data_IF_858795725715
#
_entry.id   IF_858795725715
#
_cell.length_a   1.000
_cell.length_b   1.000
_cell.length_c   1.000
_cell.angle_alpha   90.00
_cell.angle_beta   90.00
_cell.angle_gamma   90.00
#
_symmetry.space_group_name_H-M   'P 1'
#
loop_
_entity.id
_entity.type
_entity.pdbx_description
1 polymer ?
#
# COMPACT_ATOMS: atom_id res chain seq x y z
N UNK A 1 31.88 -33.48 29.16
CA UNK A 1 31.64 -34.83 27.48
C UNK A 1 30.38 -34.58 27.22
N UNK A 2 29.46 -35.57 28.52
CA UNK A 2 27.93 -35.44 27.67
C UNK A 2 27.52 -34.61 27.40
N UNK A 3 27.38 -33.35 28.12
CA UNK A 3 26.78 -31.89 27.81
C UNK A 3 26.99 -31.34 25.90
N UNK A 4 28.71 -31.63 25.98
CA UNK A 4 28.65 -31.03 24.69
C UNK A 4 28.25 -32.30 23.72
N UNK A 5 27.89 -33.74 23.92
CA UNK A 5 27.00 -34.27 22.80
C UNK A 5 25.82 -33.85 22.68
N UNK A 6 24.96 -33.62 23.96
CA UNK A 6 23.35 -33.04 23.48
C UNK A 6 23.51 -31.41 22.87
N UNK A 7 24.76 -30.54 22.88
CA UNK A 7 24.74 -29.99 22.38
C UNK A 7 24.92 -30.07 20.48
N UNK A 8 25.88 -31.39 20.42
CA UNK A 8 25.73 -31.27 19.13
C UNK A 8 24.77 -32.38 18.52
N UNK A 9 23.85 -32.84 19.02
CA UNK A 9 22.33 -33.10 18.76
C UNK A 9 21.39 -32.13 18.99
N UNK A 10 21.27 -31.19 19.44
CA UNK A 10 20.43 -29.86 19.14
C UNK A 10 20.72 -28.73 17.74
N UNK A 11 21.85 -28.79 17.55
CA UNK A 11 22.68 -27.90 16.32
C UNK A 11 21.28 -28.08 14.78
N UNK A 12 21.42 -29.78 14.47
CA UNK A 12 20.16 -29.96 13.66
C UNK A 12 19.07 -29.40 14.18
N UNK A 13 18.42 -29.52 14.81
CA UNK A 13 17.03 -28.92 14.99
C UNK A 13 17.31 -27.24 14.74
N UNK A 14 18.14 -26.70 15.27
CA UNK A 14 18.40 -25.38 15.48
C UNK A 14 18.47 -24.94 13.68
N UNK A 15 19.15 -25.46 13.00
CA UNK A 15 19.78 -25.62 11.82
C UNK A 15 17.93 -25.52 10.69
N UNK A 16 17.69 -26.64 11.00
CA UNK A 16 15.91 -27.16 10.38
C UNK A 16 15.15 -26.11 10.87
N UNK A 17 15.04 -25.67 12.28
CA UNK A 17 14.15 -24.72 12.57
C UNK A 17 14.26 -23.53 11.80
N UNK A 18 15.62 -23.08 11.62
CA UNK A 18 15.70 -22.21 10.19
C UNK A 18 14.70 -22.62 8.99
N UNK A 19 13.14 -22.73 9.26
CA UNK A 19 12.50 -22.98 7.85
C UNK A 19 12.49 -21.41 7.17
N UNK A 20 13.81 -21.69 6.29
CA UNK A 20 13.83 -21.00 4.99
C UNK A 20 12.86 -20.83 3.95
N UNK A 21 11.57 -21.88 4.68
CA UNK A 21 10.80 -22.50 3.04
C UNK A 21 9.78 -20.79 3.16
N UNK A 22 9.91 -19.78 4.24
CA UNK A 22 8.89 -18.49 4.15
C UNK A 22 10.30 -17.46 4.12
N UNK A 23 10.55 -17.10 2.81
CA UNK A 23 11.63 -16.28 2.14
C UNK A 23 11.12 -14.74 3.17
N UNK A 24 12.62 -14.65 3.46
CA UNK A 24 13.07 -13.16 3.88
C UNK A 24 12.44 -11.95 2.91
N UNK A 25 11.63 -12.67 2.16
CA UNK A 25 11.68 -11.17 1.07
C UNK A 25 10.72 -10.34 1.75
N UNK A 26 10.56 -9.28 2.05
CA UNK A 26 9.47 -8.68 2.34
C UNK A 26 8.12 -8.54 1.33
N UNK A 27 6.88 -8.98 1.51
CA UNK A 27 6.04 -8.62 0.88
C UNK A 27 5.49 -7.59 0.79
N UNK A 28 5.26 -7.16 -1.09
CA UNK A 28 4.88 -5.91 -0.65
C UNK A 28 3.42 -5.63 -0.14
N UNK A 29 3.78 -4.41 0.00
CA UNK A 29 1.85 -3.80 -0.05
C UNK A 29 1.56 -2.94 -0.62
N UNK A 30 0.25 -2.21 -0.76
CA UNK A 30 -0.71 -1.27 -1.33
C UNK A 30 -1.14 -0.60 -0.24
N UNK A 31 -0.68 0.97 0.13
CA UNK A 31 -1.57 1.87 1.26
C UNK A 31 -2.70 2.59 -0.02
N UNK A 32 -3.43 2.77 0.91
CA UNK A 32 -4.73 3.12 0.47
C UNK A 32 -5.73 4.08 1.43
N UNK A 33 -5.82 5.59 0.97
CA UNK A 33 -6.90 6.76 1.56
C UNK A 33 -7.84 7.78 0.80
N UNK A 34 -8.95 7.66 1.46
CA UNK A 34 -10.16 8.71 0.92
C UNK A 34 -10.27 9.41 0.61
N UNK A 35 -10.05 11.12 0.09
CA UNK A 35 -10.14 12.46 0.69
C UNK A 35 -11.56 12.52 -0.18
N UNK A 36 -12.42 13.43 0.77
CA UNK A 36 -13.37 14.22 0.40
C UNK A 36 -13.11 15.98 0.03
N UNK A 37 -13.35 16.18 -1.03
CA UNK A 37 -12.78 17.39 -1.39
C UNK A 37 -14.24 18.75 -0.91
N UNK A 38 -14.33 19.99 -0.25
CA UNK A 38 -15.11 20.85 -0.13
C UNK A 38 -15.97 21.19 -0.86
N UNK A 39 -16.80 20.87 -1.37
CA UNK A 39 -18.30 20.85 -2.12
C UNK A 39 -17.53 21.78 -3.30
N UNK A 40 -17.55 23.36 -2.74
CA UNK A 40 -17.50 24.27 -3.85
C UNK A 40 -15.28 24.69 -3.95
N UNK A 41 -14.80 23.92 -3.25
CA UNK A 41 -13.21 23.70 -3.65
C UNK A 41 -12.36 22.37 -4.17
N UNK A 42 -13.61 21.64 -4.94
CA UNK A 42 -12.81 20.58 -5.77
C UNK A 42 -12.16 20.64 -6.76
N UNK A 43 -12.29 22.06 -7.14
CA UNK A 43 -10.94 22.63 -8.16
C UNK A 43 -9.55 22.49 -7.73
N UNK A 44 -10.06 23.58 -6.58
CA UNK A 44 -8.58 23.75 -6.00
C UNK A 44 -7.81 22.11 -5.07
N UNK A 45 -8.70 21.49 -4.77
CA UNK A 45 -8.12 20.66 -3.96
C UNK A 45 -7.96 19.23 -4.98
N UNK A 46 -8.55 19.05 -6.67
CA UNK A 46 -7.81 18.10 -6.97
C UNK A 46 -6.40 18.76 -8.07
N UNK A 47 -6.42 20.36 -8.27
CA UNK A 47 -4.93 20.52 -8.67
C UNK A 47 -3.73 20.61 -7.36
N UNK A 48 -3.83 20.79 -6.17
CA UNK A 48 -3.58 20.52 -4.84
C UNK A 48 -3.10 19.46 -4.76
N UNK A 49 -4.07 18.17 -5.09
CA UNK A 49 -3.58 17.36 -5.03
C UNK A 49 -2.63 16.53 -6.22
N UNK A 50 -2.70 16.64 -7.24
CA UNK A 50 -1.87 16.74 -8.75
C UNK A 50 -0.66 17.38 -8.58
N UNK A 51 -0.51 18.63 -8.21
CA UNK A 51 0.92 19.10 -7.89
C UNK A 51 1.63 18.49 -6.47
N UNK A 52 0.84 18.22 -5.57
CA UNK A 52 2.01 17.71 -4.81
C UNK A 52 2.20 16.02 -4.76
N UNK A 53 0.84 15.34 -5.38
CA UNK A 53 2.23 13.70 -6.08
C UNK A 53 2.65 14.42 -7.19
N UNK A 54 2.93 14.97 -8.16
CA UNK A 54 3.54 15.40 -9.32
C UNK A 54 5.29 15.58 -8.82
N UNK A 55 5.14 16.35 -7.29
CA UNK A 55 6.56 16.71 -6.58
C UNK A 55 6.80 15.93 -5.75
N UNK A 56 5.88 15.50 -5.11
CA UNK A 56 6.63 14.15 -4.07
C UNK A 56 6.18 12.74 -4.27
N UNK A 57 5.85 12.24 -4.70
CA UNK A 57 4.83 10.72 -4.83
C UNK A 57 4.81 10.62 -7.05
N UNK A 58 5.09 11.21 -7.85
CA UNK A 58 5.97 10.89 -9.01
C UNK A 58 5.73 9.46 -9.26
N UNK A 59 6.82 9.08 -8.69
CA UNK A 59 7.00 7.56 -9.20
C UNK A 59 7.70 6.59 -8.05
N UNK A 60 8.69 5.43 -7.81
CA UNK A 60 8.53 4.47 -7.12
C UNK A 60 8.03 4.04 -6.11
N UNK A 61 8.78 3.47 -4.70
CA UNK A 61 8.07 2.89 -3.47
C UNK A 61 6.74 3.84 -3.62
N UNK A 62 7.10 4.79 -3.12
CA UNK A 62 6.11 5.92 -2.47
C UNK A 62 5.42 7.13 -3.65
N UNK A 63 5.17 6.02 -5.02
CA UNK A 63 4.65 6.86 -5.50
C UNK A 63 3.08 6.57 -5.34
N UNK A 64 1.88 7.96 -5.65
CA UNK A 64 0.83 8.43 -5.52
C UNK A 64 -0.04 8.20 -6.80
N UNK A 65 -0.97 7.14 -6.99
CA UNK A 65 -2.22 7.30 -7.71
C UNK A 65 -3.29 7.61 -7.55
N UNK A 66 -3.97 8.90 -7.52
CA UNK A 66 -5.56 9.56 -7.72
C UNK A 66 -6.54 8.71 -8.75
N UNK A 67 -7.78 8.23 -7.77
CA UNK A 67 -8.71 7.75 -8.93
C UNK A 67 -10.11 8.11 -7.93
N UNK A 68 -10.99 8.81 -8.52
CA UNK A 68 -12.04 9.48 -8.38
C UNK A 68 -13.45 8.11 -7.83
N UNK A 69 -13.83 8.03 -7.07
CA UNK A 69 -14.85 7.00 -6.56
C UNK A 69 -16.09 7.05 -7.50
N UNK A 70 -16.30 6.37 -8.47
CA UNK A 70 -17.07 6.26 -8.79
C UNK A 70 -19.21 5.98 -8.37
N UNK A 71 -19.14 5.28 -7.51
CA UNK A 71 -20.33 4.87 -7.45
C UNK A 71 -20.05 4.30 -5.55
N UNK A 72 -21.44 3.97 -4.90
CA UNK A 72 -21.12 3.51 -3.39
C UNK A 72 -20.73 4.59 -2.18
N UNK A 73 -20.40 4.02 -1.06
CA UNK A 73 -21.02 5.05 0.15
C UNK A 73 -20.02 6.29 -0.03
N UNK A 74 -18.80 6.13 -0.74
CA UNK A 74 -17.84 7.29 -0.65
C UNK A 74 -17.58 8.19 -2.69
N UNK A 75 -18.89 7.63 -3.27
CA UNK A 75 -19.18 8.03 -4.41
C UNK A 75 -18.26 9.68 -4.46
N UNK A 76 -17.81 10.06 -5.63
CA UNK A 76 -17.64 11.51 -6.19
C UNK A 76 -16.19 11.76 -4.98
N UNK A 77 -15.97 11.16 -4.35
CA UNK A 77 -14.29 11.46 -3.21
C UNK A 77 -13.29 10.98 -4.12
N UNK A 78 -12.32 11.23 -3.97
CA UNK A 78 -10.50 10.81 -4.11
C UNK A 78 -10.22 9.68 -3.25
N UNK A 79 -9.74 8.70 -3.61
CA UNK A 79 -9.14 7.21 -3.67
C UNK A 79 -7.27 7.45 -3.91
N UNK A 80 -6.74 7.66 -3.04
CA UNK A 80 -5.42 7.69 -2.92
C UNK A 80 -4.53 6.43 -2.79
N UNK A 81 -3.90 5.92 -3.61
CA UNK A 81 -3.07 4.37 -3.75
C UNK A 81 -1.79 4.64 -4.03
N UNK A 82 -1.11 4.09 -2.78
CA UNK A 82 0.40 4.16 -2.82
C UNK A 82 1.07 3.06 -3.47
N UNK A 83 2.14 3.13 -3.47
CA UNK A 83 2.68 1.72 -3.68
C UNK A 83 2.89 0.99 -5.34
N UNK A 84 2.64 -0.53 -5.41
CA UNK A 84 3.28 -0.95 -4.33
C UNK A 84 4.65 -0.81 -3.98
N UNK A 85 5.19 -0.76 -2.65
CA UNK A 85 6.44 -0.92 -1.81
C UNK A 85 6.34 -2.43 -0.48
N UNK A 86 7.82 -2.72 -0.34
CA UNK A 86 8.01 -3.18 0.91
C UNK A 86 7.82 -1.97 2.02
N UNK A 87 7.65 -2.69 3.51
CA UNK A 87 7.25 -1.96 4.77
C UNK A 87 8.58 -1.03 5.02
N UNK A 88 9.59 -1.93 4.93
CA UNK A 88 11.27 -1.01 5.34
C UNK A 88 11.36 0.01 3.74
N UNK A 89 10.20 0.36 3.35
CA UNK A 89 10.24 1.92 2.21
C UNK A 89 10.12 2.80 3.24
N UNK A 90 8.82 2.38 4.29
CA UNK A 90 8.43 3.52 5.54
C UNK A 90 9.42 3.94 6.47
N UNK A 91 10.61 3.06 6.32
CA UNK A 91 11.69 3.17 7.49
C UNK A 91 12.46 4.14 6.68
N UNK A 92 12.51 4.60 5.70
CA UNK A 92 13.20 5.37 4.85
C UNK A 92 13.60 6.75 5.45
N UNK A 93 14.26 6.89 5.55
CA UNK A 93 14.29 8.92 5.31
C UNK A 93 13.79 9.57 4.48
N UNK A 94 12.63 10.39 4.52
CA UNK A 94 12.39 11.03 3.97
C UNK A 94 13.07 13.25 3.78
N UNK A 95 14.21 12.81 3.28
CA UNK A 95 14.78 14.44 2.91
C UNK A 95 13.98 15.57 2.90
N UNK A 96 13.11 15.21 2.58
CA UNK A 96 11.85 16.31 1.72
C UNK A 96 10.95 16.28 2.61
N UNK A 97 10.57 15.91 3.79
CA UNK A 97 9.59 15.50 4.71
C UNK A 97 8.68 17.07 5.30
N UNK A 98 9.81 18.06 5.52
CA UNK A 98 9.74 19.50 5.87
C UNK A 98 8.69 19.87 5.02
N UNK A 99 9.56 19.71 3.23
CA UNK A 99 8.90 20.44 1.87
C UNK A 99 7.30 19.85 1.79
N UNK A 100 7.26 19.00 1.99
CA UNK A 100 6.33 17.92 1.49
C UNK A 100 5.19 18.03 2.70
N UNK A 101 5.12 18.32 3.88
CA UNK A 101 4.43 18.75 5.17
C UNK A 101 3.83 20.35 4.76
N UNK A 102 5.22 20.86 4.36
CA UNK A 102 4.28 22.25 4.19
C UNK A 102 3.52 22.62 2.77
N UNK A 103 3.71 22.05 1.83
CA UNK A 103 3.17 21.71 0.59
C UNK A 103 1.88 21.44 0.83
N UNK A 104 1.41 20.07 1.61
CA UNK A 104 0.03 19.54 1.99
C UNK A 104 -0.75 20.18 2.83
N UNK A 105 -0.01 21.01 4.15
CA UNK A 105 -0.91 21.79 4.52
C UNK A 105 -1.53 23.34 3.91
N UNK A 106 -0.58 23.51 2.77
CA UNK A 106 -0.63 25.16 2.20
C UNK A 106 -1.31 24.97 1.22
N UNK A 107 -1.70 23.64 0.59
CA UNK A 107 -2.14 23.35 -0.66
C UNK A 107 -3.39 21.88 -1.10
N UNK A 108 -3.31 21.21 -0.14
CA UNK A 108 -4.36 20.21 0.19
C UNK A 108 -5.31 20.63 1.26
N UNK A 109 -4.58 20.36 1.90
CA UNK A 109 -5.42 20.83 3.53
C UNK A 109 -6.48 21.79 3.60
N UNK A 110 -6.28 23.39 2.88
CA UNK A 110 -7.33 23.91 3.24
C UNK A 110 -8.67 24.10 2.81
N UNK A 111 -8.32 22.71 1.24
CA UNK A 111 -9.70 22.42 0.39
C UNK A 111 -9.97 21.23 0.76
N UNK A 112 -9.82 20.07 1.74
CA UNK A 112 -10.85 18.85 2.47
C UNK A 112 -11.64 19.32 3.26
N UNK A 113 -12.07 18.06 2.92
CA UNK A 113 -13.65 18.41 3.66
C UNK A 113 -13.45 17.55 5.08
N UNK A 114 -12.74 15.95 4.74
CA UNK A 114 -12.80 14.68 5.46
C UNK A 114 -11.32 14.14 5.04
N UNK A 115 -10.58 13.33 5.63
CA UNK A 115 -9.94 12.30 5.43
C UNK A 115 -10.27 11.18 6.17
N UNK A 116 -10.16 9.90 5.31
CA UNK A 116 -10.36 8.37 6.09
C UNK A 116 -9.22 7.73 6.41
N UNK A 117 -8.82 7.25 7.21
CA UNK A 117 -7.50 6.33 7.81
C UNK A 117 -7.03 5.73 7.01
N UNK A 118 -5.73 5.94 6.58
CA UNK A 118 -4.59 4.78 5.41
C UNK A 118 -4.86 3.72 6.01
N UNK A 119 -5.07 2.58 4.92
CA UNK A 119 -5.35 1.25 4.91
C UNK A 119 -4.42 0.41 4.17
N UNK A 120 -3.42 -0.15 4.86
CA UNK A 120 -2.58 -1.29 4.02
C UNK A 120 -3.01 -2.76 3.80
N UNK A 121 -2.76 -3.22 2.67
CA UNK A 121 -2.96 -4.40 1.86
C UNK A 121 -2.14 -4.78 1.43
N UNK A 122 -2.19 -5.98 1.29
CA UNK A 122 -0.70 -6.94 1.23
C UNK A 122 -0.78 -7.56 -0.45
N UNK A 123 0.23 -6.91 -0.92
CA UNK A 123 -0.05 -6.79 -2.63
C UNK A 123 0.56 -8.51 -2.77
N UNK A 124 -0.42 -9.28 -3.59
CA UNK A 124 -0.51 -10.20 -4.26
C UNK A 124 0.22 -10.43 -5.41
N UNK A 125 1.17 -9.97 -6.21
CA UNK A 125 1.56 -9.68 -7.22
C UNK A 125 1.22 -10.97 -8.53
N UNK A 126 1.57 -12.30 -7.92
CA UNK A 126 1.22 -13.88 -8.35
C UNK A 126 -0.18 -13.70 -9.19
N UNK A 127 -1.09 -12.93 -8.34
CA UNK A 127 -2.28 -12.79 -9.24
C UNK A 127 -2.82 -11.84 -9.71
N UNK A 128 -1.47 -10.91 -10.25
CA UNK A 128 -1.61 -9.65 -10.94
C UNK A 128 -1.10 -10.09 -12.46
N UNK A 129 -2.10 -9.56 -13.42
CA UNK A 129 -1.41 -9.48 -14.73
C UNK A 129 -1.28 -8.01 -15.38
N UNK A 130 -0.17 -7.38 -15.61
CA UNK A 130 0.47 -5.94 -16.27
C UNK A 130 1.29 -6.19 -17.62
N UNK A 131 0.55 -6.01 -18.51
CA UNK A 131 1.32 -6.19 -19.76
C UNK A 131 1.88 -4.51 -20.20
N UNK A 132 3.18 -4.78 -20.42
CA UNK A 132 4.09 -3.64 -21.09
C UNK A 132 3.55 -2.48 -21.14
N UNK A 133 2.71 -2.09 -21.82
CA UNK A 133 2.09 -1.29 -22.56
C UNK A 133 0.35 -0.94 -22.37
N UNK A 134 0.50 -0.92 -20.97
CA UNK A 134 -0.72 -1.34 -20.18
C UNK A 134 -1.52 0.43 -19.70
N UNK A 135 -1.93 0.85 -20.32
CA UNK A 135 -2.73 2.18 -19.84
C UNK A 135 -4.14 2.15 -19.11
N UNK A 136 -4.20 2.25 -17.85
CA UNK A 136 -5.18 2.07 -17.02
C UNK A 136 -6.18 3.42 -17.09
N UNK A 137 -7.32 3.44 -17.71
CA UNK A 137 -8.31 4.95 -17.75
C UNK A 137 -9.56 4.28 -16.57
N UNK A 138 -9.90 3.17 -16.46
CA UNK A 138 -10.44 2.71 -15.46
C UNK A 138 -10.28 1.52 -14.33
N UNK A 139 -10.37 1.26 -13.50
CA UNK A 139 -10.33 0.44 -12.00
C UNK A 139 -11.47 -0.16 -11.80
N UNK A 140 -11.39 -1.57 -11.69
CA UNK A 140 -12.40 -1.89 -10.79
C UNK A 140 -11.81 -2.85 -9.57
N UNK A 141 -12.32 -2.39 -8.30
CA UNK A 141 -11.97 -2.96 -7.12
C UNK A 141 -13.06 -3.58 -6.25
N UNK A 142 -12.87 -4.37 -5.94
CA UNK A 142 -13.95 -5.66 -5.16
C UNK A 142 -13.04 -6.11 -3.57
N UNK A 143 -14.05 -5.18 -2.81
CA UNK A 143 -13.65 -6.24 -1.68
C UNK A 143 -14.36 -6.94 -0.76
N UNK A 144 -13.62 -8.59 -0.50
CA UNK A 144 -14.17 -9.46 0.69
C UNK A 144 -13.84 -9.48 1.75
N UNK A 145 -15.27 -10.13 2.91
CA UNK A 145 -14.76 -9.93 3.69
C UNK A 145 -14.47 -11.70 3.77
N UNK A 146 -13.21 -12.07 4.19
CA UNK A 146 -12.76 -13.27 4.49
C UNK A 146 -12.84 -13.99 5.34
N UNK A 147 -13.72 -14.78 6.32
CA UNK A 147 -13.77 -15.18 7.38
C UNK A 147 -12.39 -15.67 8.51
N UNK A 148 -12.16 -15.53 9.20
CA UNK A 148 -11.27 -16.23 9.96
C UNK A 148 -10.06 -17.38 9.81
N UNK A 149 -9.63 -17.68 9.20
CA UNK A 149 -8.73 -19.37 8.80
C UNK A 149 -9.21 -19.62 7.26
N UNK A 150 -9.58 -19.10 6.50
CA UNK A 150 -10.47 -19.22 5.43
C UNK A 150 -8.80 -18.56 4.32
N UNK A 151 -8.64 -17.56 4.44
CA UNK A 151 -7.68 -16.65 3.55
C UNK A 151 -7.40 -17.59 2.45
N UNK A 152 -6.34 -18.99 3.10
CA UNK A 152 -5.71 -19.64 2.22
C UNK A 152 -6.33 -20.69 1.55
N UNK A 153 -7.23 -21.18 1.89
CA UNK A 153 -8.69 -21.75 0.90
C UNK A 153 -8.96 -20.77 -0.22
N UNK A 154 -9.10 -19.63 0.28
CA UNK A 154 -9.31 -18.33 -1.24
C UNK A 154 -8.42 -18.50 -2.28
N UNK A 155 -7.35 -18.17 -1.97
CA UNK A 155 -6.20 -17.70 -2.78
C UNK A 155 -5.86 -18.97 -3.25
N UNK A 156 -5.94 -20.35 -2.64
CA UNK A 156 -5.08 -21.45 -3.55
C UNK A 156 -6.11 -22.22 -4.59
N UNK A 157 -7.09 -21.33 -4.71
CA UNK A 157 -8.43 -21.78 -6.22
C UNK A 157 -7.71 -20.99 -7.43
N UNK A 158 -6.88 -21.95 -7.77
CA UNK A 158 -7.03 -21.03 -9.26
C UNK A 158 -8.22 -21.48 -10.16
N UNK A 159 -8.75 -19.69 -10.20
CA UNK A 159 -9.49 -20.13 -11.10
C UNK A 159 -8.94 -20.09 -12.64
#
# INVERSE_FOLDING_TARGET
MKSIFYWMMLIPFLVLSQDQQSNNEEYLIVGTAIYSAKSDKTKEFSEGMKNHNEQFHAEGAMGVRIFTIMNGQNAYDYMAVMGPMPWSALDAPNTEQDAHDEDWANNVVPYLASEEDVTFWRFHNNFSNFPTDFEMSKLRVTVWDIARGKYDAMISRKL
#
